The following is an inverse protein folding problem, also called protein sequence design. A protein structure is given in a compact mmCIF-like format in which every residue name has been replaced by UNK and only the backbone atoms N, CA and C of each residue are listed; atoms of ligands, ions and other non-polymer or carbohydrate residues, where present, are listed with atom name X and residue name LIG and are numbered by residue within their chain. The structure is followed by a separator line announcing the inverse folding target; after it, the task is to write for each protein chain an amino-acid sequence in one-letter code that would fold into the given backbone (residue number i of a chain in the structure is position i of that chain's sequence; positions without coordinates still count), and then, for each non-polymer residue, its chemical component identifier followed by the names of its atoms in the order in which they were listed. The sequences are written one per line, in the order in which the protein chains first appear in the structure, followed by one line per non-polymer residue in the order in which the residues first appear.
data_IF_574788797026
#
_entry.id   IF_574788797026
#
_cell.length_a   1.000
_cell.length_b   1.000
_cell.length_c   1.000
_cell.angle_alpha   90.00
_cell.angle_beta   90.00
_cell.angle_gamma   90.00
#
_symmetry.space_group_name_H-M   'P 1'
#
loop_
_entity.id
_entity.type
_entity.pdbx_description
1 polymer ?
#
# COMPACT_ATOMS: atom_id res chain seq x y z
N UNK A 1 5.84 -29.47 2.77
CA UNK A 1 5.57 -28.06 2.88
C UNK A 1 3.61 -28.78 3.31
N UNK A 2 2.73 -27.90 3.92
CA UNK A 2 1.29 -27.65 4.17
C UNK A 2 1.20 -26.16 3.59
N UNK A 3 0.14 -26.40 2.54
CA UNK A 3 0.05 -25.31 2.33
C UNK A 3 -1.75 -25.01 2.96
N UNK A 4 -1.81 -24.57 3.32
CA UNK A 4 -2.84 -23.74 4.28
C UNK A 4 -3.60 -22.51 3.28
N UNK A 5 -4.92 -23.34 2.67
CA UNK A 5 -5.40 -21.87 1.53
C UNK A 5 -6.75 -21.61 2.96
N UNK A 6 -6.75 -19.98 3.17
CA UNK A 6 -7.62 -19.82 3.57
C UNK A 6 -8.77 -19.14 2.71
N UNK A 7 -9.99 -18.93 2.83
CA UNK A 7 -10.71 -18.55 1.97
C UNK A 7 -11.34 -17.24 2.34
N UNK A 8 -12.09 -16.42 1.47
CA UNK A 8 -11.90 -14.94 2.03
C UNK A 8 -12.73 -15.04 3.33
N UNK A 9 -12.20 -13.58 3.66
CA UNK A 9 -12.59 -12.44 5.33
C UNK A 9 -12.97 -11.40 5.00
N UNK A 10 -14.38 -11.12 5.36
CA UNK A 10 -14.66 -9.81 5.21
C UNK A 10 -15.63 -9.05 6.12
N UNK A 11 -15.50 -8.01 6.14
CA UNK A 11 -16.11 -6.67 7.36
C UNK A 11 -17.40 -5.97 5.77
N UNK A 12 -18.37 -5.62 6.27
CA UNK A 12 -18.28 -4.47 5.03
C UNK A 12 -19.18 -3.87 5.95
N UNK A 13 -19.34 -2.17 5.78
CA UNK A 13 -20.29 -0.91 6.22
C UNK A 13 -20.19 -0.65 7.65
N UNK A 14 -18.51 -1.59 8.27
CA UNK A 14 -18.11 -1.11 9.44
C UNK A 14 -18.13 0.00 9.83
N UNK A 15 -18.70 0.58 11.21
CA UNK A 15 -18.60 1.80 11.73
C UNK A 15 -18.39 2.09 13.18
N UNK A 16 -17.90 3.04 13.60
CA UNK A 16 -17.87 3.26 15.04
C UNK A 16 -17.46 4.20 15.70
N UNK A 17 -18.31 5.07 16.66
CA UNK A 17 -18.42 6.35 17.12
C UNK A 17 -17.72 6.87 17.70
N UNK A 18 -16.71 8.07 17.40
CA UNK A 18 -15.91 8.32 19.11
C UNK A 18 -16.45 9.72 18.70
N UNK A 19 -16.54 10.25 20.22
CA UNK A 19 -17.48 11.61 20.74
C UNK A 19 -18.10 12.56 19.64
N UNK A 20 -18.78 11.53 18.92
CA UNK A 20 -20.02 12.22 18.28
C UNK A 20 -19.36 11.81 16.58
N UNK A 21 -17.89 11.92 16.09
CA UNK A 21 -17.92 11.65 15.32
C UNK A 21 -17.71 10.42 14.71
N UNK A 22 -18.15 9.79 13.35
CA UNK A 22 -18.52 8.45 13.13
C UNK A 22 -17.34 8.31 11.84
N UNK A 23 -16.23 7.52 12.42
CA UNK A 23 -15.32 6.71 11.58
C UNK A 23 -15.69 5.43 10.72
N UNK A 24 -16.13 5.42 9.59
CA UNK A 24 -16.58 4.01 8.87
C UNK A 24 -15.60 3.66 8.07
N UNK A 25 -16.01 2.01 7.36
CA UNK A 25 -14.65 1.04 6.18
C UNK A 25 -16.52 0.72 5.46
N UNK A 26 -16.34 0.67 4.08
CA UNK A 26 -17.34 0.54 3.09
C UNK A 26 -17.10 -0.97 2.96
N UNK A 27 -15.67 -1.49 2.72
CA UNK A 27 -15.51 -2.85 2.67
C UNK A 27 -14.01 -2.65 2.96
N UNK A 28 -13.88 -4.34 4.00
CA UNK A 28 -12.55 -4.66 3.94
C UNK A 28 -12.83 -6.50 3.71
N UNK A 29 -11.75 -6.95 3.07
CA UNK A 29 -11.43 -8.03 2.44
C UNK A 29 -9.55 -8.80 2.77
N UNK A 30 -9.72 -9.59 3.09
CA UNK A 30 -8.72 -10.68 2.92
C UNK A 30 -8.85 -11.62 2.41
N UNK A 31 -8.54 -12.25 1.22
CA UNK A 31 -8.60 -13.13 0.60
C UNK A 31 -7.65 -13.83 -0.53
N UNK A 32 -7.20 -15.05 -0.74
CA UNK A 32 -6.97 -15.60 -2.02
C UNK A 32 -5.43 -15.99 -0.60
N UNK A 33 -5.42 -16.14 0.34
CA UNK A 33 -4.52 -16.28 1.47
C UNK A 33 -3.70 -17.52 0.92
N UNK A 34 -2.53 -17.65 1.07
CA UNK A 34 -1.45 -19.01 1.29
C UNK A 34 -0.44 -19.01 1.82
N UNK A 35 0.23 -20.18 2.71
CA UNK A 35 0.92 -20.32 3.61
C UNK A 35 1.91 -20.92 3.37
N UNK A 36 3.21 -20.71 3.26
CA UNK A 36 3.93 -21.98 3.07
C UNK A 36 5.25 -21.85 4.37
N UNK A 37 5.69 -22.54 4.90
CA UNK A 37 6.62 -22.72 6.11
C UNK A 37 6.37 -21.66 6.91
N UNK A 38 5.12 -21.15 7.02
CA UNK A 38 4.40 -20.25 8.29
C UNK A 38 4.87 -19.06 7.78
N UNK A 39 5.08 -18.52 6.34
CA UNK A 39 4.81 -17.11 5.89
C UNK A 39 3.37 -17.22 4.56
N UNK A 40 2.81 -16.17 4.71
CA UNK A 40 2.34 -15.98 3.91
C UNK A 40 2.76 -15.75 2.20
N UNK A 41 2.61 -17.17 1.37
CA UNK A 41 2.96 -16.98 0.17
C UNK A 41 2.47 -16.02 -1.05
N UNK A 42 1.17 -16.34 -0.85
CA UNK A 42 -0.05 -15.56 -1.85
C UNK A 42 -1.38 -14.77 -0.29
N UNK A 43 -1.74 -13.60 -0.81
CA UNK A 43 -2.78 -13.15 -0.10
C UNK A 43 -3.05 -12.00 -0.95
N UNK A 44 -4.51 -11.46 -0.87
CA UNK A 44 -4.81 -10.17 -1.38
C UNK A 44 -5.43 -9.40 -0.02
N UNK A 45 -4.78 -8.37 0.34
CA UNK A 45 -5.85 -7.11 1.48
C UNK A 45 -6.17 -6.31 0.71
N UNK A 46 -8.07 -5.79 0.93
CA UNK A 46 -8.14 -4.52 0.75
C UNK A 46 -9.02 -3.93 1.54
N UNK A 47 -8.78 -2.51 1.82
CA UNK A 47 -9.64 -1.56 2.59
C UNK A 47 -10.56 -0.53 1.76
N UNK A 48 -11.79 -0.72 1.08
CA UNK A 48 -12.44 0.77 0.10
C UNK A 48 -13.18 1.65 1.04
N UNK A 49 -13.00 2.33 0.96
CA UNK A 49 -13.91 3.57 1.33
C UNK A 49 -13.62 3.74 3.13
N UNK A 50 -12.38 3.68 3.78
CA UNK A 50 -12.43 4.18 5.00
C UNK A 50 -12.73 5.30 5.00
N UNK A 51 -13.63 6.11 5.93
CA UNK A 51 -14.08 7.22 6.04
C UNK A 51 -13.22 7.91 7.16
N UNK A 52 -12.99 9.52 7.33
CA UNK A 52 -12.66 9.72 8.41
C UNK A 52 -12.71 11.11 8.60
N UNK A 53 -13.68 11.61 9.86
CA UNK A 53 -14.09 12.94 9.56
C UNK A 53 -13.25 13.84 9.73
N UNK A 54 -12.94 15.14 9.55
CA UNK A 54 -11.66 16.14 9.12
C UNK A 54 -11.60 16.77 11.04
N UNK A 55 -12.55 16.62 11.26
CA UNK A 55 -13.05 16.90 12.80
C UNK A 55 -11.86 16.12 13.72
N UNK A 56 -12.02 14.56 13.74
CA UNK A 56 -11.15 13.72 14.30
C UNK A 56 -9.41 13.89 13.73
N UNK A 57 -9.21 14.52 12.77
CA UNK A 57 -8.22 15.03 12.32
C UNK A 57 -7.62 16.35 12.61
N UNK A 58 -8.41 17.44 12.74
CA UNK A 58 -8.29 18.59 12.96
C UNK A 58 -7.87 18.26 14.91
N UNK A 59 -8.57 17.50 15.59
CA UNK A 59 -7.88 17.32 16.66
C UNK A 59 -6.54 16.74 17.18
N UNK A 60 -6.02 15.95 15.92
CA UNK A 60 -4.17 15.64 15.60
C UNK A 60 -3.41 16.94 15.43
N UNK A 61 -4.06 17.23 14.36
CA UNK A 61 -3.32 18.18 13.10
C UNK A 61 -4.40 19.14 12.23
N UNK A 62 -4.68 20.04 12.73
CA UNK A 62 -5.23 21.63 11.86
C UNK A 62 -5.38 21.66 11.08
N UNK A 63 -3.35 21.96 10.58
CA UNK A 63 -3.02 22.16 9.47
C UNK A 63 -3.10 21.03 8.65
N UNK A 64 -3.46 20.06 8.87
CA UNK A 64 -4.13 18.72 8.03
C UNK A 64 -4.98 18.85 7.75
N UNK A 65 -6.08 18.85 8.51
CA UNK A 65 -7.55 18.53 8.44
C UNK A 65 -8.21 19.95 7.30
N UNK A 66 -6.93 20.61 7.86
CA UNK A 66 -7.91 21.99 6.37
C UNK A 66 -7.22 22.34 5.33
N UNK A 67 -5.76 21.58 4.93
CA UNK A 67 -5.41 21.44 3.72
C UNK A 67 -6.24 20.50 3.29
N UNK A 68 -6.34 18.88 3.42
CA UNK A 68 -7.45 17.99 3.20
C UNK A 68 -8.45 18.81 2.83
N UNK A 69 -9.62 19.46 3.48
CA UNK A 69 -10.93 19.91 3.25
C UNK A 69 -10.58 21.15 2.07
N UNK A 70 -9.58 21.64 2.35
CA UNK A 70 -9.54 23.06 0.96
C UNK A 70 -8.77 22.39 -0.31
N UNK A 71 -8.99 20.73 -0.19
CA UNK A 71 -8.28 20.44 -1.42
C UNK A 71 -9.64 19.87 -2.12
N UNK A 72 -10.17 18.53 -1.16
CA UNK A 72 -11.19 17.89 -1.97
C UNK A 72 -12.60 18.78 -1.81
N UNK A 73 -12.81 19.54 -0.78
CA UNK A 73 -14.30 20.36 -0.26
C UNK A 73 -15.30 19.58 0.50
N UNK A 74 -14.50 18.23 0.77
CA UNK A 74 -15.21 17.45 1.76
C UNK A 74 -14.91 17.76 3.52
N UNK A 75 -16.02 17.31 4.04
CA UNK A 75 -16.28 17.17 5.38
C UNK A 75 -15.48 15.63 6.18
N UNK A 76 -15.16 14.57 4.91
CA UNK A 76 -14.77 13.54 5.62
C UNK A 76 -13.36 13.24 4.56
N UNK A 77 -12.57 12.45 4.78
CA UNK A 77 -11.04 12.17 4.30
C UNK A 77 -11.59 10.69 3.81
N UNK A 78 -11.34 10.28 2.99
CA UNK A 78 -12.08 8.82 2.05
C UNK A 78 -10.32 8.63 1.75
N UNK A 79 -10.21 7.09 2.35
CA UNK A 79 -9.14 6.42 1.54
C UNK A 79 -9.62 5.28 1.55
N UNK A 80 -8.94 4.61 0.41
CA UNK A 80 -8.84 3.15 0.26
C UNK A 80 -7.50 2.48 -0.44
N UNK A 81 -7.24 1.27 -0.04
CA UNK A 81 -5.90 0.93 0.02
C UNK A 81 -6.09 -0.88 -0.45
N UNK A 82 -5.37 -1.34 -1.27
CA UNK A 82 -5.31 -2.60 -1.25
C UNK A 82 -3.71 -3.03 -1.41
N UNK A 83 -3.66 -4.53 -1.24
CA UNK A 83 -2.07 -4.77 -1.20
C UNK A 83 -2.53 -6.59 -1.84
N UNK A 84 -1.67 -6.51 -3.03
CA UNK A 84 -1.41 -8.03 -3.55
C UNK A 84 0.01 -8.93 -3.54
N UNK A 85 0.04 -9.91 -2.64
CA UNK A 85 1.22 -10.72 -2.53
C UNK A 85 1.25 -12.30 -3.50
N UNK A 86 2.66 -11.99 -4.54
CA UNK A 86 1.98 -13.51 -4.84
C UNK A 86 4.14 -13.74 -4.49
N UNK A 87 4.13 -14.72 -4.07
CA UNK A 87 5.94 -15.49 -4.24
C UNK A 87 5.94 -16.84 -5.05
N UNK A 88 6.43 -17.29 -5.79
CA UNK A 88 6.85 -18.18 -6.52
C UNK A 88 7.48 -19.00 -5.68
N UNK A 89 7.65 -19.54 -4.71
CA UNK A 89 8.63 -20.20 -4.00
C UNK A 89 9.83 -21.24 -4.26
N UNK A 90 9.45 -21.85 -5.71
CA UNK A 90 10.27 -22.67 -6.37
C UNK A 90 10.95 -21.80 -7.71
N UNK A 91 10.86 -20.46 -8.06
CA UNK A 91 11.59 -19.67 -9.08
C UNK A 91 12.18 -18.80 -8.05
N UNK A 92 12.16 -18.35 -6.55
CA UNK A 92 12.02 -17.38 -6.15
C UNK A 92 11.40 -15.81 -6.43
N UNK A 93 10.10 -16.18 -6.88
CA UNK A 93 9.98 -14.54 -7.66
C UNK A 93 9.23 -13.96 -6.69
N UNK A 94 9.09 -13.09 -6.30
CA UNK A 94 8.32 -11.93 -5.67
C UNK A 94 7.60 -10.73 -6.33
N UNK A 95 6.36 -11.20 -6.29
CA UNK A 95 5.47 -9.98 -6.88
C UNK A 95 4.47 -9.30 -6.00
N UNK A 96 4.62 -7.87 -6.26
CA UNK A 96 3.71 -7.18 -5.06
C UNK A 96 2.98 -5.98 -5.98
N UNK A 97 2.13 -5.71 -5.75
CA UNK A 97 1.21 -4.72 -5.92
C UNK A 97 0.15 -3.48 -4.57
N UNK A 98 0.91 -2.56 -4.94
CA UNK A 98 -0.13 -1.63 -3.67
C UNK A 98 -1.04 -0.94 -4.52
N UNK A 99 -2.11 -0.53 -4.28
CA UNK A 99 -2.96 0.62 -4.53
C UNK A 99 -3.50 1.32 -3.66
N UNK A 100 -2.81 2.38 -3.67
CA UNK A 100 -3.63 3.51 -2.33
C UNK A 100 -4.29 4.74 -3.28
N UNK A 101 -6.05 4.97 -3.12
CA UNK A 101 -6.33 6.05 -3.29
C UNK A 101 -6.81 7.33 -1.77
N UNK A 102 -7.00 8.17 -2.62
CA UNK A 102 -7.21 9.40 -1.41
C UNK A 102 -8.71 10.09 -2.61
N UNK A 103 -10.07 9.83 -1.78
CA UNK A 103 -10.60 10.26 -2.89
C UNK A 103 -10.83 12.31 -3.06
N UNK A 104 -10.81 12.59 -4.17
CA UNK A 104 -10.33 14.34 -4.36
C UNK A 104 -9.10 14.56 -4.44
N UNK A 105 -8.55 14.12 -3.87
CA UNK A 105 -6.26 13.62 -4.39
C UNK A 105 -6.08 13.11 -5.20
N UNK A 106 -5.88 12.37 -5.21
CA UNK A 106 -5.20 11.22 -6.44
C UNK A 106 -5.23 9.70 -5.71
N UNK A 107 -4.99 8.78 -6.74
CA UNK A 107 -4.49 7.36 -6.97
C UNK A 107 -3.36 6.96 -7.27
N UNK A 108 -2.77 6.46 -6.67
CA UNK A 108 -1.23 5.74 -6.83
C UNK A 108 -1.11 4.27 -7.14
N UNK A 109 -0.56 3.52 -8.06
CA UNK A 109 -0.30 2.02 -8.32
C UNK A 109 1.03 1.77 -7.86
N UNK A 110 1.59 0.83 -7.12
CA UNK A 110 3.03 1.05 -7.51
C UNK A 110 3.42 -1.02 -6.94
N UNK A 111 3.55 -1.60 -8.39
CA UNK A 111 4.02 -2.72 -8.69
C UNK A 111 5.51 -2.78 -8.75
N UNK A 112 5.92 -4.15 -7.76
CA UNK A 112 6.93 -4.37 -7.36
C UNK A 112 6.89 -5.69 -7.68
N UNK A 113 8.26 -6.11 -8.75
CA UNK A 113 8.49 -7.76 -8.72
C UNK A 113 9.96 -7.64 -8.48
N UNK A 114 10.70 -8.57 -7.65
CA UNK A 114 11.61 -9.04 -7.51
C UNK A 114 12.06 -10.83 -7.72
N UNK A 115 12.91 -11.25 -7.77
CA UNK A 115 14.17 -12.21 -7.65
C UNK A 115 14.66 -12.83 -7.26
N UNK A 116 15.32 -14.24 -7.01
CA UNK A 116 15.76 -15.03 -6.39
C UNK A 116 16.15 -14.56 -4.69
N UNK A 117 14.87 -14.75 -4.34
CA UNK A 117 14.21 -14.88 -3.02
C UNK A 117 14.26 -16.31 -2.74
N UNK A 118 14.80 -17.01 -1.64
CA UNK A 118 14.94 -17.73 -0.86
C UNK A 118 13.70 -18.21 0.23
N UNK A 119 12.76 -19.01 0.19
CA UNK A 119 11.71 -18.80 0.89
C UNK A 119 12.30 -19.50 2.44
N UNK A 120 13.53 -20.46 2.40
CA UNK A 120 13.92 -20.77 3.61
C UNK A 120 14.84 -20.13 4.31
N UNK A 121 15.30 -19.51 3.57
CA UNK A 121 16.88 -18.24 3.62
C UNK A 121 15.68 -17.12 4.68
N UNK A 122 14.35 -16.77 4.50
CA UNK A 122 13.37 -15.42 4.37
C UNK A 122 13.10 -16.30 5.90
N UNK A 123 11.80 -17.59 5.76
CA UNK A 123 11.60 -18.16 7.27
C UNK A 123 12.38 -18.28 7.87
N UNK A 124 13.98 -18.65 7.91
CA UNK A 124 14.84 -19.04 9.10
C UNK A 124 15.52 -17.17 9.72
N UNK A 125 15.17 -16.40 9.00
CA UNK A 125 15.22 -14.63 9.14
C UNK A 125 14.39 -14.85 10.43
N UNK A 126 12.91 -14.52 9.73
CA UNK A 126 11.75 -14.09 10.40
C UNK A 126 11.90 -14.70 12.24
N UNK A 127 12.78 -16.31 12.27
CA UNK A 127 12.90 -16.71 14.25
C UNK A 127 14.20 -16.63 14.65
N UNK A 128 14.93 -15.65 13.62
CA UNK A 128 15.99 -15.07 14.67
C UNK A 128 15.69 -13.98 15.60
N UNK A 129 16.70 -14.05 16.20
CA UNK A 129 16.24 -12.79 17.81
C UNK A 129 17.82 -12.34 17.56
N UNK A 130 18.77 -12.86 17.31
CA UNK A 130 20.60 -12.52 17.45
C UNK A 130 20.49 -11.43 16.24
N UNK A 131 20.92 -10.20 16.55
CA UNK A 131 20.58 -8.85 15.73
C UNK A 131 22.36 -9.41 14.23
N UNK A 132 23.35 -10.45 14.71
CA UNK A 132 24.33 -10.23 14.09
C UNK A 132 24.33 -11.78 12.80
N UNK A 133 23.84 -12.40 13.71
CA UNK A 133 22.86 -13.89 12.35
C UNK A 133 22.71 -13.22 11.59
N UNK A 134 21.18 -12.53 12.31
CA UNK A 134 20.01 -12.12 10.91
C UNK A 134 21.05 -10.79 10.21
N UNK A 135 21.79 -9.98 10.53
CA UNK A 135 22.69 -9.22 9.08
C UNK A 135 23.27 -10.34 8.23
N UNK A 136 23.92 -11.30 9.01
CA UNK A 136 24.88 -11.71 8.11
C UNK A 136 23.73 -12.96 7.08
N UNK A 137 22.15 -13.52 7.70
CA UNK A 137 21.66 -14.09 6.39
C UNK A 137 21.24 -13.39 6.12
N UNK A 138 20.97 -11.58 6.18
CA UNK A 138 20.40 -10.48 4.88
C UNK A 138 21.74 -10.35 3.98
N UNK A 139 22.52 -10.10 4.49
CA UNK A 139 24.07 -10.40 3.78
C UNK A 139 23.85 -11.75 2.54
N UNK A 140 23.89 -12.75 2.58
CA UNK A 140 23.29 -14.10 2.04
C UNK A 140 22.18 -13.65 0.87
N UNK A 141 21.21 -13.43 1.68
CA UNK A 141 19.69 -13.31 0.71
C UNK A 141 20.06 -12.02 -0.34
N UNK A 142 20.57 -11.20 -0.10
CA UNK A 142 20.99 -10.17 -0.84
C UNK A 142 22.08 -9.63 -1.94
N UNK A 143 23.00 -10.97 -1.89
CA UNK A 143 24.03 -11.68 -2.84
C UNK A 143 22.82 -11.97 -4.17
N UNK A 144 21.82 -12.82 -4.26
CA UNK A 144 20.87 -13.10 -5.17
C UNK A 144 19.85 -12.50 -5.21
N UNK A 145 19.38 -11.92 -4.29
CA UNK A 145 18.26 -10.71 -4.69
C UNK A 145 18.19 -9.44 -6.18
N UNK A 146 17.29 -9.85 -6.72
CA UNK A 146 17.38 -8.78 -7.90
C UNK A 146 16.17 -7.65 -8.21
N UNK A 147 15.99 -6.78 -8.59
CA UNK A 147 14.71 -6.15 -8.65
C UNK A 147 14.84 -6.62 -10.15
N UNK A 148 13.46 -7.52 -10.38
CA UNK A 148 12.59 -7.22 -11.45
C UNK A 148 11.75 -6.85 -12.65
N UNK A 149 11.13 -5.72 -12.06
CA UNK A 149 10.52 -4.63 -12.39
C UNK A 149 9.84 -3.62 -11.12
N UNK A 150 9.72 -2.37 -11.69
CA UNK A 150 8.99 -1.66 -10.74
C UNK A 150 8.07 -0.82 -11.81
N UNK A 151 7.32 -0.51 -11.30
CA UNK A 151 5.68 -0.12 -11.92
C UNK A 151 5.26 0.95 -10.81
N UNK A 152 5.08 2.66 -11.50
CA UNK A 152 4.36 3.24 -10.63
C UNK A 152 3.22 3.99 -11.56
N UNK A 153 2.08 4.05 -11.49
CA UNK A 153 1.35 4.63 -12.07
C UNK A 153 0.60 5.53 -10.98
N UNK A 154 0.43 7.01 -11.20
CA UNK A 154 -0.62 7.90 -10.62
C UNK A 154 -1.65 8.78 -11.25
N UNK A 155 -2.74 8.56 -10.67
CA UNK A 155 -3.23 9.50 -11.53
C UNK A 155 -4.24 10.56 -10.40
N UNK A 156 -4.11 11.90 -11.18
CA UNK A 156 -4.60 12.68 -10.47
C UNK A 156 -6.14 12.94 -10.43
N UNK A 157 -6.78 13.39 -9.26
CA UNK A 157 -8.02 13.56 -9.44
C UNK A 157 -8.42 15.09 -9.12
N UNK A 158 -7.61 15.86 -7.68
CA UNK A 158 -7.71 16.96 -8.13
C UNK A 158 -6.79 17.36 -7.26
N UNK A 159 -5.46 16.90 -7.01
CA UNK A 159 -4.39 17.28 -6.05
C UNK A 159 -3.52 18.28 -6.90
N UNK A 160 -3.65 18.26 -8.45
CA UNK A 160 -2.47 19.19 -9.09
C UNK A 160 -2.95 20.39 -9.57
N UNK A 161 -4.52 20.46 -9.51
CA UNK A 161 -4.81 21.57 -9.89
C UNK A 161 -5.19 22.22 -8.50
N UNK A 162 -5.47 21.95 -7.30
CA UNK A 162 -5.63 22.75 -6.23
C UNK A 162 -3.99 23.27 -5.96
N UNK A 163 -2.94 22.25 -5.97
CA UNK A 163 -1.41 22.96 -5.25
C UNK A 163 -0.63 23.93 -6.73
N UNK A 164 -1.71 23.80 -8.18
CA UNK A 164 -0.78 24.95 -8.62
C UNK A 164 -2.17 26.37 -8.52
N UNK A 165 -3.18 26.05 -8.22
CA UNK A 165 -3.66 27.32 -7.61
C UNK A 165 -3.29 27.76 -6.58
N UNK A 166 -2.92 27.40 -5.73
CA UNK A 166 -2.37 28.05 -4.72
C UNK A 166 -0.47 28.33 -4.95
N UNK A 167 0.17 27.79 -5.80
CA UNK A 167 1.40 28.02 -5.97
C UNK A 167 1.53 28.58 -7.16
N UNK A 168 1.53 29.96 -7.76
CA UNK A 168 1.41 30.17 -9.05
C UNK A 168 2.83 30.24 -9.71
N UNK A 169 3.77 30.35 -9.40
CA UNK A 169 5.56 30.23 -9.90
C UNK A 169 5.77 29.02 -10.70
N UNK A 170 5.38 27.80 -10.43
CA UNK A 170 5.32 26.61 -10.54
C UNK A 170 4.97 26.15 -12.26
N UNK A 171 5.95 26.64 -13.11
CA UNK A 171 5.36 26.19 -14.79
C UNK A 171 5.56 24.35 -14.27
N UNK A 172 6.85 24.14 -13.38
CA UNK A 172 7.29 22.79 -13.47
C UNK A 172 6.31 21.47 -12.88
N UNK A 173 5.26 21.60 -12.41
CA UNK A 173 4.52 20.82 -11.72
C UNK A 173 2.95 20.63 -13.07
N UNK A 174 3.18 21.02 -13.96
CA UNK A 174 1.88 20.90 -15.13
C UNK A 174 1.98 19.49 -15.73
N UNK A 175 2.92 18.67 -15.62
CA UNK A 175 3.28 17.46 -16.47
C UNK A 175 3.04 16.44 -15.04
N UNK A 176 2.18 16.51 -13.99
CA UNK A 176 2.37 14.82 -13.19
C UNK A 176 0.97 14.78 -13.19
N UNK A 177 -0.51 14.99 -14.46
CA UNK A 177 -1.11 14.56 -14.30
C UNK A 177 -1.67 13.47 -15.21
N UNK A 178 -1.50 11.68 -14.77
CA UNK A 178 -1.47 10.60 -15.76
C UNK A 178 0.19 10.32 -16.31
N UNK A 179 0.85 10.44 -14.99
CA UNK A 179 2.44 9.97 -15.05
C UNK A 179 2.58 8.44 -14.63
N UNK A 180 3.22 7.67 -15.51
CA UNK A 180 3.46 6.71 -15.61
C UNK A 180 4.88 6.06 -16.12
N UNK A 181 5.15 5.42 -15.15
CA UNK A 181 6.51 5.03 -15.21
C UNK A 181 6.76 3.30 -15.31
N UNK A 182 7.07 2.84 -16.17
CA UNK A 182 8.05 1.42 -16.31
C UNK A 182 9.06 1.13 -16.26
N UNK A 183 9.52 0.57 -15.40
CA UNK A 183 10.70 0.05 -15.31
C UNK A 183 11.07 -1.26 -15.57
N UNK A 184 11.50 -2.34 -16.77
CA UNK A 184 12.15 -3.71 -16.25
C UNK A 184 13.93 -3.65 -16.82
N UNK A 185 14.39 -4.13 -15.47
CA UNK A 185 15.48 -3.98 -15.68
C UNK A 185 16.00 -5.28 -15.42
N UNK A 186 16.84 -5.48 -16.93
CA UNK A 186 17.69 -6.57 -17.44
C UNK A 186 18.61 -7.14 -16.71
#
# INVERSE_FOLDING_TARGET
ARLYGMTDIGIKDASFNNSGDKVGIKDFSLSEVAIENGMMVKGKTSVDGLRIPLTLISEMDRSTARTIGDITGAEDFVISLSNAVDFDTEEGAFDTEIDFGAEGFAKVKIALGLAGLDIAKLSKASQLTDFFELMSLWGEISEDLKMASIKLEYADENLADTVLAKAPDTDQLVNMSGMQVDMVLG
#
